data_IF_938279822502
#
_entry.id   IF_938279822502
#
_cell.length_a   1.000
_cell.length_b   1.000
_cell.length_c   1.000
_cell.angle_alpha   90.00
_cell.angle_beta   90.00
_cell.angle_gamma   90.00
#
_symmetry.space_group_name_H-M   'P 1'
#
loop_
_entity.id
_entity.type
_entity.pdbx_description
1 polymer ?
#
# COMPACT_ATOMS: atom_id res chain seq x y z
N UNK A 1 17.81 -37.48 -39.07
CA UNK A 1 18.01 -36.32 -39.94
C UNK A 1 17.45 -35.11 -38.98
N UNK A 2 17.90 -33.76 -38.60
CA UNK A 2 17.13 -32.88 -37.36
C UNK A 2 15.58 -32.40 -37.45
N UNK A 3 14.91 -32.57 -36.71
CA UNK A 3 14.83 -31.10 -35.77
C UNK A 3 13.79 -31.18 -34.59
N UNK A 4 14.23 -30.01 -33.60
CA UNK A 4 13.83 -30.04 -32.32
C UNK A 4 12.53 -29.23 -32.50
N UNK A 5 11.42 -29.24 -31.82
CA UNK A 5 10.74 -28.27 -30.83
C UNK A 5 10.39 -28.91 -29.71
N UNK A 6 11.44 -27.90 -28.83
CA UNK A 6 10.54 -28.38 -27.07
C UNK A 6 9.46 -27.51 -26.85
N UNK A 7 8.58 -27.87 -26.44
CA UNK A 7 7.55 -26.61 -25.41
C UNK A 7 7.70 -27.21 -24.07
N UNK A 8 7.96 -25.88 -23.73
CA UNK A 8 8.24 -26.00 -21.90
C UNK A 8 7.09 -24.99 -21.79
N UNK A 9 5.51 -25.50 -20.82
CA UNK A 9 4.54 -25.21 -20.40
C UNK A 9 4.59 -24.28 -19.03
N UNK A 10 4.37 -23.24 -19.50
CA UNK A 10 4.22 -22.66 -18.36
C UNK A 10 3.39 -22.99 -17.12
N UNK A 11 3.78 -23.47 -15.61
CA UNK A 11 2.85 -23.74 -14.97
C UNK A 11 1.49 -23.21 -14.03
N UNK A 12 0.23 -23.57 -14.75
CA UNK A 12 -0.80 -22.97 -14.63
C UNK A 12 -1.72 -24.09 -13.39
N UNK A 13 -1.50 -23.13 -12.30
CA UNK A 13 -2.09 -23.49 -11.42
C UNK A 13 -3.05 -22.23 -10.51
N UNK A 14 -2.70 -21.14 -10.87
CA UNK A 14 -3.47 -19.93 -10.73
C UNK A 14 -5.07 -19.56 -11.52
N UNK A 15 -4.88 -20.05 -12.58
CA UNK A 15 -5.99 -19.71 -13.81
C UNK A 15 -7.39 -20.67 -13.13
N UNK A 16 -7.20 -22.09 -12.68
CA UNK A 16 -8.40 -22.65 -12.05
C UNK A 16 -8.92 -22.42 -10.57
N UNK A 17 -7.74 -21.58 -9.77
CA UNK A 17 -8.28 -21.33 -8.76
C UNK A 17 -9.32 -19.73 -8.61
N UNK A 18 -8.69 -19.17 -9.99
CA UNK A 18 -9.43 -17.69 -9.72
C UNK A 18 -10.95 -18.46 -10.79
N UNK A 19 -10.99 -19.17 -11.51
CA UNK A 19 -11.77 -19.38 -12.37
C UNK A 19 -13.53 -20.04 -10.88
N UNK A 20 -12.98 -20.79 -10.16
CA UNK A 20 -13.78 -21.13 -9.38
C UNK A 20 -14.46 -20.15 -8.41
N UNK A 21 -13.58 -18.84 -8.29
CA UNK A 21 -14.17 -17.36 -7.63
C UNK A 21 -14.95 -16.62 -8.62
N UNK A 22 -15.16 -16.97 -9.73
CA UNK A 22 -16.14 -16.52 -11.02
C UNK A 22 -17.41 -17.28 -11.41
N UNK A 23 -17.85 -17.79 -10.74
CA UNK A 23 -18.59 -18.28 -11.26
C UNK A 23 -20.04 -17.88 -10.64
N UNK A 24 -20.94 -17.28 -11.64
CA UNK A 24 -21.87 -17.12 -11.52
C UNK A 24 -23.32 -17.68 -11.15
N UNK A 25 -23.86 -17.13 -9.64
CA UNK A 25 -25.24 -18.20 -9.40
C UNK A 25 -26.64 -16.98 -10.14
N UNK A 26 -27.14 -17.96 -11.14
CA UNK A 26 -28.12 -17.53 -11.69
C UNK A 26 -29.52 -17.40 -10.45
N UNK A 27 -30.29 -16.16 -10.31
CA UNK A 27 -31.37 -16.13 -9.65
C UNK A 27 -32.36 -15.96 -10.54
N UNK A 28 -33.64 -16.64 -10.70
CA UNK A 28 -34.41 -16.35 -11.30
C UNK A 28 -35.70 -15.39 -11.09
N UNK A 29 -35.80 -14.50 -12.08
CA UNK A 29 -37.24 -13.44 -11.90
C UNK A 29 -38.44 -14.33 -11.35
N UNK A 30 -39.12 -12.97 -10.86
CA UNK A 30 -40.59 -13.10 -11.06
C UNK A 30 -41.06 -12.11 -10.41
N UNK A 31 -42.01 -11.55 -11.30
CA UNK A 31 -43.08 -10.41 -11.48
C UNK A 31 -44.20 -10.09 -10.71
N UNK A 32 -44.30 -9.36 -9.92
CA UNK A 32 -45.64 -9.26 -9.94
C UNK A 32 -46.19 -9.05 -8.71
N UNK A 33 -46.72 -7.31 -7.92
CA UNK A 33 -47.63 -6.83 -7.12
C UNK A 33 -47.45 -7.16 -5.67
N UNK A 34 -48.17 -5.87 -4.99
CA UNK A 34 -47.83 -4.51 -4.71
C UNK A 34 -47.76 -4.30 -3.54
N UNK A 35 -47.41 -2.74 -2.87
CA UNK A 35 -46.40 -2.54 -1.51
C UNK A 35 -47.79 -2.51 -0.48
N UNK A 36 -47.99 -3.11 0.62
CA UNK A 36 -48.80 -2.72 1.82
C UNK A 36 -47.44 -2.30 3.08
N UNK A 37 -47.10 -1.75 3.23
CA UNK A 37 -46.93 -1.48 5.11
C UNK A 37 -47.68 -1.42 5.64
N UNK A 38 -47.20 -2.88 6.86
CA UNK A 38 -46.68 -1.77 8.18
C UNK A 38 -45.61 -2.57 9.11
N UNK A 39 -45.39 -2.10 10.01
CA UNK A 39 -45.05 -2.54 11.56
C UNK A 39 -43.70 -2.90 11.87
N UNK A 40 -43.44 -2.31 12.90
CA UNK A 40 -42.41 -2.81 14.28
C UNK A 40 -42.71 -3.99 14.80
N UNK A 41 -41.48 -4.45 15.02
CA UNK A 41 -40.92 -5.79 15.62
C UNK A 41 -40.38 -7.22 14.73
N UNK A 42 -39.05 -7.57 15.09
CA UNK A 42 -38.42 -8.22 15.01
C UNK A 42 -37.06 -9.16 14.56
N UNK A 43 -36.07 -9.85 15.03
CA UNK A 43 -35.19 -10.80 14.84
C UNK A 43 -34.45 -10.64 13.87
N UNK A 44 -33.08 -11.01 14.41
CA UNK A 44 -31.60 -10.61 14.22
C UNK A 44 -31.57 -11.95 13.22
N UNK A 45 -31.33 -11.61 11.75
CA UNK A 45 -30.76 -12.98 11.22
C UNK A 45 -29.59 -13.71 11.78
N UNK A 46 -29.46 -14.77 12.46
CA UNK A 46 -28.29 -15.79 12.68
C UNK A 46 -27.77 -16.25 11.69
N UNK A 47 -26.77 -15.99 11.16
CA UNK A 47 -25.84 -16.95 10.12
C UNK A 47 -25.01 -18.30 11.16
N UNK A 48 -24.84 -19.12 10.37
CA UNK A 48 -24.45 -20.89 11.41
C UNK A 48 -23.44 -20.43 11.86
N UNK A 49 -22.31 -19.27 12.10
CA UNK A 49 -20.97 -19.60 12.63
C UNK A 49 -21.09 -19.36 13.85
N UNK A 50 -22.24 -19.37 15.10
CA UNK A 50 -22.19 -18.94 16.02
C UNK A 50 -21.95 -20.51 17.42
N UNK A 51 -22.93 -21.60 16.26
CA UNK A 51 -22.56 -22.44 17.03
C UNK A 51 -21.79 -23.35 17.29
N UNK A 52 -20.60 -23.17 16.94
CA UNK A 52 -19.28 -23.82 17.29
C UNK A 52 -18.55 -23.09 18.22
N UNK A 53 -18.66 -22.28 18.82
CA UNK A 53 -18.37 -21.52 20.32
C UNK A 53 -18.94 -21.81 21.50
N UNK A 54 -20.42 -22.91 21.42
CA UNK A 54 -20.51 -22.77 22.34
C UNK A 54 -21.10 -23.85 23.18
N UNK A 55 -20.07 -25.01 22.82
CA UNK A 55 -20.22 -26.01 22.82
C UNK A 55 -18.70 -26.31 23.93
N UNK A 56 -18.02 -25.64 24.44
CA UNK A 56 -16.82 -26.09 25.22
C UNK A 56 -16.79 -25.00 26.66
N UNK A 57 -17.27 -25.21 27.67
CA UNK A 57 -16.81 -24.49 28.80
C UNK A 57 -17.40 -23.95 29.10
N UNK A 58 -18.59 -23.96 29.99
CA UNK A 58 -19.21 -22.81 31.04
C UNK A 58 -17.95 -23.00 32.43
N UNK A 59 -18.24 -22.16 32.94
CA UNK A 59 -17.41 -21.23 34.10
C UNK A 59 -17.82 -20.20 34.89
N UNK A 60 -18.40 -20.40 35.86
CA UNK A 60 -18.96 -18.73 36.67
C UNK A 60 -18.16 -17.85 37.17
N UNK A 61 -18.04 -16.61 36.98
CA UNK A 61 -17.48 -15.47 37.63
C UNK A 61 -16.76 -16.02 39.43
N UNK A 62 -15.72 -15.11 39.20
CA UNK A 62 -15.49 -14.55 40.24
C UNK A 62 -15.12 -13.07 39.85
N UNK A 63 -14.76 -12.74 40.78
CA UNK A 63 -14.04 -10.80 41.09
C UNK A 63 -12.66 -11.24 41.29
N UNK A 64 -11.36 -10.94 40.92
CA UNK A 64 -10.43 -11.25 42.54
C UNK A 64 -9.64 -9.81 41.97
N UNK A 65 -8.83 -9.72 43.21
CA UNK A 65 -8.47 -8.01 42.94
C UNK A 65 -6.65 -8.39 43.65
N UNK A 66 -5.63 -8.04 42.89
CA UNK A 66 -4.23 -7.79 43.41
C UNK A 66 -3.76 -8.78 44.13
N UNK A 67 -2.40 -8.69 43.30
CA UNK A 67 -1.14 -8.86 43.71
C UNK A 67 -0.61 -10.32 44.34
N UNK A 68 -0.28 -11.07 43.84
CA UNK A 68 1.15 -12.10 44.03
C UNK A 68 1.85 -12.88 43.13
N UNK A 69 3.02 -13.09 43.17
CA UNK A 69 3.71 -14.25 42.80
C UNK A 69 4.00 -14.13 41.28
N UNK A 70 5.00 -13.23 40.31
CA UNK A 70 5.95 -13.53 39.45
C UNK A 70 6.57 -14.86 39.53
N UNK A 71 5.61 -16.08 39.02
CA UNK A 71 6.52 -17.43 39.17
C UNK A 71 7.45 -17.20 37.67
N UNK A 72 8.47 -17.56 37.86
CA UNK A 72 9.51 -17.34 36.89
C UNK A 72 9.39 -18.50 35.68
N UNK A 73 8.20 -18.00 35.08
CA UNK A 73 8.11 -18.91 33.48
C UNK A 73 9.34 -18.76 32.71
N UNK A 74 9.87 -20.02 32.15
CA UNK A 74 10.53 -19.87 31.59
C UNK A 74 10.80 -18.59 30.13
N UNK A 75 11.83 -17.44 30.73
CA UNK A 75 12.01 -16.16 29.54
C UNK A 75 12.78 -17.17 28.68
N UNK A 76 11.40 -17.32 27.45
CA UNK A 76 12.46 -17.56 26.04
C UNK A 76 13.74 -17.09 26.22
N UNK A 77 14.68 -18.11 25.83
CA UNK A 77 16.01 -17.79 24.95
C UNK A 77 16.08 -16.64 24.52
N UNK A 78 16.59 -15.38 24.85
CA UNK A 78 16.53 -13.97 24.05
C UNK A 78 17.59 -13.88 23.89
N UNK A 79 17.29 -14.31 22.41
CA UNK A 79 18.63 -14.28 21.08
C UNK A 79 18.88 -12.97 21.35
N UNK A 80 20.04 -11.94 21.19
CA UNK A 80 20.26 -10.74 21.68
C UNK A 80 20.52 -10.25 20.00
N UNK A 81 19.15 -9.53 20.13
CA UNK A 81 18.99 -8.92 18.52
C UNK A 81 18.91 -8.04 18.84
N UNK A 82 18.93 -7.10 17.40
CA UNK A 82 18.34 -5.22 17.87
C UNK A 82 17.08 -5.73 17.44
N UNK A 83 16.21 -4.44 17.67
CA UNK A 83 15.15 -4.12 17.73
C UNK A 83 14.70 -3.30 16.23
N UNK A 84 13.68 -4.52 15.32
CA UNK A 84 13.13 -4.44 14.32
C UNK A 84 11.60 -3.29 14.14
N UNK A 85 11.96 -2.46 13.54
CA UNK A 85 10.84 -1.81 12.77
C UNK A 85 10.61 -1.56 11.40
N UNK A 86 9.25 -2.29 10.65
CA UNK A 86 8.79 -2.64 9.47
C UNK A 86 7.96 -1.36 9.34
N UNK A 87 8.16 -1.17 7.66
CA UNK A 87 7.20 0.39 7.23
C UNK A 87 6.45 -0.04 5.78
N UNK A 88 4.91 -0.43 5.57
CA UNK A 88 5.00 -0.92 4.28
C UNK A 88 4.61 0.38 3.23
N UNK A 89 4.61 -0.16 1.95
CA UNK A 89 4.17 1.37 0.75
C UNK A 89 2.03 1.37 1.32
N UNK A 90 1.85 2.15 0.19
CA UNK A 90 1.03 2.28 -0.55
C UNK A 90 0.14 0.97 -1.07
N UNK A 91 -1.01 0.62 -0.24
CA UNK A 91 -1.94 -0.03 0.00
C UNK A 91 -1.59 -1.54 0.83
N UNK A 92 -0.53 -1.50 1.84
CA UNK A 92 0.56 -2.48 2.59
C UNK A 92 -0.18 -2.44 3.57
N UNK A 93 -1.00 -1.88 4.17
CA UNK A 93 -1.87 -1.93 5.28
C UNK A 93 -3.30 -2.84 5.46
N UNK A 94 -3.63 -3.23 6.61
CA UNK A 94 -5.19 -3.73 6.22
C UNK A 94 -5.40 -2.61 6.65
N UNK A 95 -7.12 -2.24 6.41
CA UNK A 95 -7.65 -0.97 6.52
C UNK A 95 -9.18 -1.95 7.39
N UNK A 96 -9.66 -1.32 8.50
CA UNK A 96 -10.84 -1.62 9.33
C UNK A 96 -11.56 -0.21 9.75
N UNK A 97 -12.95 -1.08 9.87
CA UNK A 97 -13.86 -0.44 10.52
C UNK A 97 -13.37 0.03 12.10
N UNK A 98 -13.02 0.97 12.94
CA UNK A 98 -12.37 0.72 14.29
C UNK A 98 -13.85 0.19 15.41
N UNK A 99 -14.76 0.61 15.27
CA UNK A 99 -15.96 -0.12 15.78
C UNK A 99 -16.21 -1.74 16.16
N UNK A 100 -16.16 -1.97 14.37
CA UNK A 100 -17.02 -3.43 14.03
C UNK A 100 -15.61 -4.26 14.54
N UNK A 101 -14.12 -3.67 14.14
CA UNK A 101 -13.11 -4.12 13.73
C UNK A 101 -12.94 -5.51 12.20
N UNK A 102 -14.07 -4.90 11.50
CA UNK A 102 -14.75 -5.55 10.30
C UNK A 102 -13.36 -4.69 8.86
N UNK A 103 -12.60 -5.63 8.52
CA UNK A 103 -11.67 -5.43 7.42
C UNK A 103 -12.23 -5.08 6.50
N UNK A 104 -11.96 -3.82 5.89
CA UNK A 104 -12.33 -3.06 4.27
C UNK A 104 -11.23 -2.67 3.31
N UNK A 105 -10.00 -3.46 3.94
CA UNK A 105 -9.01 -3.28 2.33
C UNK A 105 -8.07 -4.66 3.54
N UNK A 106 -6.87 -5.20 2.63
CA UNK A 106 -8.22 -5.89 1.16
C UNK A 106 -9.22 -6.81 1.56
N UNK A 107 -9.80 -7.35 0.38
CA UNK A 107 -10.92 -8.01 0.72
C UNK A 107 -10.55 -8.99 -0.52
N UNK A 108 -11.25 -9.78 -0.62
CA UNK A 108 -10.81 -10.51 -1.98
C UNK A 108 -12.90 -10.93 -2.08
N UNK A 109 -13.90 -10.98 -1.30
CA UNK A 109 -15.02 -10.87 -1.20
C UNK A 109 -15.82 -9.82 -1.03
N UNK A 110 -16.69 -9.59 -1.65
CA UNK A 110 -17.84 -8.63 -1.37
C UNK A 110 -16.66 -6.95 -1.72
N UNK A 111 -15.53 -6.92 -2.33
CA UNK A 111 -14.49 -5.84 -2.33
C UNK A 111 -14.97 -4.62 -2.64
N UNK A 112 -15.50 -4.60 -4.00
CA UNK A 112 -16.34 -3.29 -4.41
C UNK A 112 -17.40 -2.77 -3.17
N UNK A 113 -18.40 -3.63 -2.58
CA UNK A 113 -19.34 -2.78 -1.85
C UNK A 113 -18.73 -2.41 -0.75
N UNK A 114 -17.78 -3.15 0.12
CA UNK A 114 -16.99 -2.96 0.82
C UNK A 114 -15.86 -1.19 0.58
N UNK A 115 -15.43 -1.40 -0.14
CA UNK A 115 -14.44 -0.24 -0.74
C UNK A 115 -15.49 1.01 -0.75
N UNK A 116 -16.63 0.92 -1.60
CA UNK A 116 -17.47 1.97 -2.01
C UNK A 116 -17.68 2.64 -0.69
N UNK A 117 -17.91 1.40 0.42
CA UNK A 117 -18.91 2.17 1.52
C UNK A 117 -18.17 2.42 2.82
N UNK A 118 -16.56 2.01 2.31
CA UNK A 118 -15.56 2.77 3.82
C UNK A 118 -14.57 3.45 3.32
N UNK A 119 -13.81 3.33 1.94
CA UNK A 119 -12.80 3.78 1.45
C UNK A 119 -12.67 4.95 0.91
N UNK A 120 -13.89 5.01 0.13
CA UNK A 120 -14.66 6.33 -0.41
C UNK A 120 -14.11 7.82 0.35
N UNK A 121 -14.04 8.73 -0.15
CA UNK A 121 -13.82 10.07 1.21
C UNK A 121 -14.21 11.19 0.07
N UNK A 122 -14.01 12.40 0.89
CA UNK A 122 -13.71 13.89 0.29
C UNK A 122 -12.70 14.06 1.05
N UNK A 123 -11.98 15.38 -0.07
CA UNK A 123 -10.83 15.59 0.46
C UNK A 123 -11.11 17.14 0.96
N UNK A 124 -10.66 16.97 1.96
CA UNK A 124 -10.29 18.28 3.41
C UNK A 124 -9.47 19.26 3.57
N UNK A 125 -9.62 20.27 2.82
CA UNK A 125 -8.31 21.25 1.99
C UNK A 125 -8.21 22.00 3.60
N UNK A 126 -9.20 22.27 4.59
CA UNK A 126 -8.93 22.56 5.93
C UNK A 126 -7.78 21.82 7.13
N UNK A 127 -8.51 20.27 6.87
CA UNK A 127 -7.65 19.36 8.04
C UNK A 127 -6.49 18.86 6.89
N UNK A 128 -6.38 19.03 5.61
CA UNK A 128 -5.40 18.33 4.24
C UNK A 128 -5.32 17.32 5.02
N UNK A 129 -6.71 16.49 4.70
CA UNK A 129 -7.05 15.05 5.06
C UNK A 129 -8.07 14.26 3.92
N UNK A 130 -7.85 13.37 3.89
CA UNK A 130 -9.44 12.57 2.95
C UNK A 130 -9.84 11.97 3.99
N UNK A 131 -11.14 12.56 4.36
CA UNK A 131 -11.85 12.83 5.15
C UNK A 131 -13.16 11.58 4.62
N UNK A 132 -13.83 11.11 5.47
CA UNK A 132 -14.90 10.29 5.09
C UNK A 132 -16.21 10.93 4.79
N UNK A 133 -16.95 10.05 4.06
CA UNK A 133 -18.19 11.08 3.53
C UNK A 133 -19.43 11.42 4.43
N UNK A 134 -19.79 12.20 5.00
CA UNK A 134 -21.14 12.23 5.45
C UNK A 134 -22.39 10.84 5.56
N UNK A 135 -21.92 10.75 6.88
CA UNK A 135 -22.82 8.95 7.43
C UNK A 135 -22.24 8.17 7.19
N UNK A 136 -20.80 8.10 5.87
CA UNK A 136 -19.72 6.92 6.19
C UNK A 136 -19.39 6.44 7.52
N UNK A 137 -18.77 5.33 7.52
CA UNK A 137 -17.97 4.73 8.70
C UNK A 137 -16.57 5.59 8.59
N UNK A 138 -15.57 5.87 9.71
CA UNK A 138 -14.79 5.74 9.79
C UNK A 138 -13.41 4.41 9.08
N UNK A 139 -11.99 4.54 8.91
CA UNK A 139 -11.46 3.36 8.69
C UNK A 139 -10.39 3.58 8.80
N UNK A 140 -9.44 3.29 9.94
CA UNK A 140 -8.43 3.32 10.32
C UNK A 140 -6.99 1.76 10.16
N UNK A 141 -5.82 2.00 9.71
CA UNK A 141 -4.82 0.98 10.00
C UNK A 141 -5.38 0.09 11.18
N UNK A 142 -5.49 -1.28 10.88
CA UNK A 142 -4.93 -2.01 11.73
C UNK A 142 -4.35 -2.52 12.39
N UNK A 143 -4.46 -2.37 13.84
CA UNK A 143 -2.98 -1.73 14.90
C UNK A 143 -2.78 -3.67 15.76
N UNK A 144 -3.14 -4.29 15.58
CA UNK A 144 -3.37 -6.02 16.49
C UNK A 144 -1.69 -6.24 16.26
N UNK A 145 -1.49 -7.34 16.97
CA UNK A 145 0.05 -8.21 16.56
C UNK A 145 0.76 -6.66 16.68
N UNK A 146 0.78 -5.49 17.64
CA UNK A 146 1.94 -4.66 17.61
C UNK A 146 2.39 -4.18 15.55
N UNK A 147 1.05 -4.17 14.83
CA UNK A 147 1.09 -3.41 13.65
C UNK A 147 1.77 -4.76 12.70
N UNK A 148 2.04 -5.69 13.18
CA UNK A 148 2.47 -6.57 12.26
C UNK A 148 1.22 -7.32 11.77
N UNK A 149 0.03 -7.67 12.12
CA UNK A 149 -0.54 -8.38 11.70
C UNK A 149 -1.38 -7.36 10.40
N UNK A 150 -1.40 -6.25 10.53
CA UNK A 150 -2.02 -5.69 9.26
C UNK A 150 -0.83 -5.85 8.05
N UNK A 151 0.23 -5.83 8.18
CA UNK A 151 1.48 -5.66 7.34
C UNK A 151 2.02 -7.25 6.69
N UNK A 152 1.56 -8.16 8.09
CA UNK A 152 1.81 -9.41 7.07
C UNK A 152 1.55 -10.62 5.76
N UNK A 153 -0.12 -10.56 6.14
CA UNK A 153 -0.61 -10.82 4.79
C UNK A 153 -1.87 -10.19 4.90
N UNK A 154 -2.07 -9.26 3.54
CA UNK A 154 -3.25 -8.27 3.26
C UNK A 154 -4.69 -8.52 3.54
N UNK A 155 -5.13 -10.32 3.16
CA UNK A 155 -6.23 -11.15 3.15
C UNK A 155 -5.82 -12.13 4.34
N UNK A 156 -5.86 -12.61 5.72
CA UNK A 156 -5.68 -13.49 6.53
C UNK A 156 -6.91 -14.49 5.77
N UNK A 157 -7.64 -14.34 5.57
CA UNK A 157 -8.75 -15.15 5.10
C UNK A 157 -8.48 -16.15 3.50
N UNK A 158 -7.85 -15.44 3.05
CA UNK A 158 -7.11 -16.40 2.02
C UNK A 158 -6.04 -16.91 2.18
N UNK A 159 -6.46 -18.65 1.96
CA UNK A 159 -5.32 -19.51 2.37
C UNK A 159 -5.01 -20.22 0.82
N UNK A 160 -4.30 -21.20 0.70
CA UNK A 160 -3.63 -21.95 -0.32
C UNK A 160 -4.75 -22.02 -1.40
N UNK A 161 -4.55 -22.61 -2.99
CA UNK A 161 -3.59 -22.24 -3.55
C UNK A 161 -3.05 -20.78 -3.40
N UNK A 162 -4.08 -19.64 -3.27
CA UNK A 162 -3.90 -18.26 -3.40
C UNK A 162 -3.09 -17.23 -2.43
N UNK A 163 -2.75 -17.73 -1.47
CA UNK A 163 -1.96 -17.21 -0.10
C UNK A 163 -0.54 -16.32 -0.92
N UNK A 164 -0.08 -16.37 -1.81
CA UNK A 164 1.23 -15.79 -1.90
C UNK A 164 1.06 -14.45 -2.62
N UNK A 165 -0.43 -14.39 -2.82
CA UNK A 165 -0.83 -13.36 -3.46
C UNK A 165 -1.68 -12.04 -2.73
N UNK A 166 -1.59 -12.27 -1.90
CA UNK A 166 -1.90 -11.47 -0.27
C UNK A 166 -0.81 -11.75 0.72
N UNK A 167 0.03 -12.24 0.58
CA UNK A 167 1.35 -12.61 1.55
C UNK A 167 2.19 -11.11 0.87
N UNK A 168 2.89 -10.45 1.95
CA UNK A 168 3.26 -9.11 1.76
C UNK A 168 5.00 -8.85 2.48
N UNK A 169 4.88 -8.84 3.94
CA UNK A 169 5.60 -8.92 5.03
C UNK A 169 5.59 -9.86 5.79
N UNK A 170 5.23 -11.30 5.18
CA UNK A 170 5.26 -12.89 5.63
C UNK A 170 6.33 -13.56 5.65
N UNK A 171 7.11 -13.39 4.29
CA UNK A 171 8.14 -13.70 4.68
C UNK A 171 9.27 -13.02 5.61
N UNK A 172 9.22 -12.16 5.49
CA UNK A 172 10.62 -11.48 6.37
C UNK A 172 10.16 -11.77 8.04
N UNK A 173 8.76 -11.42 8.07
CA UNK A 173 8.49 -12.01 9.47
C UNK A 173 8.79 -13.19 10.43
N UNK A 174 8.22 -14.15 9.48
CA UNK A 174 8.32 -15.23 9.82
C UNK A 174 10.04 -15.94 10.29
N UNK A 175 10.93 -15.41 8.91
CA UNK A 175 12.25 -15.71 9.22
C UNK A 175 12.77 -15.30 10.13
N UNK A 176 12.21 -13.52 10.29
CA UNK A 176 12.21 -13.21 11.70
C UNK A 176 12.54 -13.35 13.65
N UNK A 177 11.04 -14.32 13.16
CA UNK A 177 10.28 -14.77 14.43
C UNK A 177 11.32 -16.47 14.81
N UNK A 178 11.58 -17.08 13.60
CA UNK A 178 12.49 -18.10 13.57
C UNK A 178 13.62 -18.00 14.32
N UNK A 179 14.23 -16.94 13.82
CA UNK A 179 15.05 -15.99 14.39
C UNK A 179 15.82 -15.88 15.76
N UNK A 180 14.39 -15.55 16.61
CA UNK A 180 14.54 -14.92 17.96
C UNK A 180 13.78 -13.46 18.10
N UNK A 181 13.52 -12.68 16.95
CA UNK A 181 12.59 -11.79 17.10
C UNK A 181 11.31 -12.22 17.54
N UNK A 182 10.56 -11.10 18.72
CA UNK A 182 9.29 -11.50 18.98
C UNK A 182 8.46 -10.53 19.05
N UNK A 183 7.27 -10.15 18.37
CA UNK A 183 6.50 -10.01 18.05
C UNK A 183 6.41 -8.60 19.60
N UNK A 184 6.25 -7.38 19.37
CA UNK A 184 5.88 -6.62 20.81
C UNK A 184 7.03 -6.29 21.47
N UNK A 185 8.16 -6.89 21.75
CA UNK A 185 9.33 -6.94 21.94
C UNK A 185 10.69 -6.15 21.42
N UNK A 186 10.84 -6.94 20.38
CA UNK A 186 12.13 -6.22 19.31
C UNK A 186 11.65 -6.41 18.12
N UNK A 187 10.55 -6.76 17.69
CA UNK A 187 9.75 -6.87 16.05
C UNK A 187 8.77 -6.00 16.27
N UNK A 188 7.97 -4.77 15.56
CA UNK A 188 7.66 -4.02 15.76
C UNK A 188 6.37 -3.72 13.96
N UNK A 189 5.23 -3.58 13.46
CA UNK A 189 5.19 -3.19 12.61
C UNK A 189 4.54 -2.01 12.53
N UNK A 190 4.83 -0.91 11.25
CA UNK A 190 3.98 0.77 11.63
C UNK A 190 3.57 0.35 10.16
N UNK A 191 1.50 0.19 9.95
CA UNK A 191 1.16 0.46 9.37
C UNK A 191 0.17 1.92 9.71
N UNK A 192 -0.14 1.86 8.39
CA UNK A 192 -0.67 3.93 8.44
C UNK A 192 -1.88 3.48 7.22
N UNK A 193 -2.48 4.49 7.30
CA UNK A 193 -3.82 5.15 6.61
C UNK A 193 -3.01 5.37 5.03
N UNK A 194 -2.86 4.89 4.13
CA UNK A 194 -2.01 4.79 3.23
C UNK A 194 -2.98 5.84 1.98
N UNK A 195 -3.92 6.09 2.19
CA UNK A 195 -4.68 7.39 1.37
C UNK A 195 -4.50 8.61 1.87
N UNK A 196 -3.65 8.89 3.05
CA UNK A 196 -3.46 10.13 3.59
C UNK A 196 -2.03 10.58 2.80
N UNK A 197 -1.43 11.73 3.39
CA UNK A 197 -0.21 12.13 2.89
C UNK A 197 0.93 11.03 3.45
N UNK A 198 2.37 10.89 2.36
CA UNK A 198 3.45 10.05 3.30
C UNK A 198 3.84 11.11 4.69
N UNK A 199 3.73 12.74 4.34
CA UNK A 199 4.12 13.36 5.76
C UNK A 199 2.59 13.55 6.89
N UNK A 200 1.52 12.69 6.77
CA UNK A 200 0.48 13.04 7.48
C UNK A 200 1.01 12.84 9.13
N UNK A 201 0.54 13.59 9.90
CA UNK A 201 1.02 13.46 11.41
C UNK A 201 0.81 12.35 12.61
N UNK A 202 -0.68 11.88 11.39
CA UNK A 202 -0.79 10.76 12.71
C UNK A 202 -0.16 9.50 12.46
N UNK A 203 0.52 9.17 10.91
CA UNK A 203 1.14 7.95 11.04
C UNK A 203 2.99 8.85 10.69
N UNK A 204 3.34 10.00 11.44
CA UNK A 204 4.41 10.21 11.85
C UNK A 204 4.83 10.09 13.23
N UNK A 205 3.97 10.42 14.05
CA UNK A 205 3.84 10.12 15.48
C UNK A 205 3.41 8.82 15.87
N UNK A 206 2.65 7.94 15.00
CA UNK A 206 2.74 6.26 15.39
C UNK A 206 3.90 5.94 15.09
N UNK A 207 4.69 5.84 14.08
CA UNK A 207 6.21 5.66 13.94
C UNK A 207 7.14 6.39 15.04
N UNK A 208 7.02 7.45 15.30
CA UNK A 208 7.69 7.89 16.62
C UNK A 208 7.56 7.78 17.92
N UNK A 209 6.33 6.62 18.50
CA UNK A 209 5.69 6.02 19.38
C UNK A 209 6.43 4.96 19.09
N UNK A 210 6.63 4.64 18.09
CA UNK A 210 7.34 2.44 17.92
C UNK A 210 8.25 2.99 18.16
N UNK A 211 9.04 3.88 17.34
CA UNK A 211 10.82 3.35 17.78
C UNK A 211 11.23 4.25 19.19
N UNK A 212 10.48 4.61 19.48
CA UNK A 212 11.03 5.23 21.29
C UNK A 212 9.80 4.14 21.89
N UNK A 213 9.02 3.27 21.58
CA UNK A 213 8.86 1.81 22.51
C UNK A 213 9.61 0.68 22.19
N UNK A 214 10.16 0.72 20.88
CA UNK A 214 11.27 -0.30 20.57
C UNK A 214 12.67 0.06 21.49
N UNK A 215 12.60 1.03 20.74
CA UNK A 215 14.46 1.58 22.24
C UNK A 215 14.12 1.13 23.52
N UNK A 216 12.72 1.67 24.05
CA UNK A 216 12.84 1.08 25.37
C UNK A 216 12.86 0.18 25.91
N UNK A 217 12.53 -0.80 25.10
CA UNK A 217 12.17 -2.24 25.37
C UNK A 217 13.15 -2.94 25.32
N UNK A 218 14.52 -2.13 24.47
CA UNK A 218 15.59 -3.10 23.70
C UNK A 218 16.69 -2.28 24.25
N UNK A 219 16.67 -2.04 25.95
CA UNK A 219 18.02 -1.41 26.39
C UNK A 219 18.38 -0.10 26.29
N UNK A 220 17.64 0.87 25.41
CA UNK A 220 18.03 2.14 24.68
C UNK A 220 18.77 1.73 23.53
N UNK A 221 19.01 0.45 22.79
CA UNK A 221 19.72 -0.01 21.69
C UNK A 221 18.61 0.73 20.25
N UNK A 222 19.73 1.16 19.43
CA UNK A 222 19.16 2.37 18.26
C UNK A 222 18.47 0.68 17.16
N UNK A 223 17.04 1.32 16.60
CA UNK A 223 16.11 0.37 15.94
C UNK A 223 17.12 -0.06 14.56
N UNK A 224 16.44 -1.27 13.77
CA UNK A 224 16.81 -1.45 12.50
C UNK A 224 15.55 -1.51 11.80
N UNK A 225 15.48 -0.79 10.77
CA UNK A 225 14.55 0.15 9.72
C UNK A 225 14.43 -0.95 8.91
N UNK A 226 13.45 -1.74 8.34
CA UNK A 226 12.77 -2.07 7.18
C UNK A 226 11.93 -1.45 6.47
N UNK A 227 12.01 -0.47 5.37
CA UNK A 227 10.37 0.10 4.16
C UNK A 227 10.82 -0.60 3.32
N UNK A 228 9.01 -0.77 3.19
CA UNK A 228 8.76 -1.14 1.78
C UNK A 228 8.28 0.09 0.87
N UNK A 229 8.26 0.40 -0.45
CA UNK A 229 7.87 1.19 -1.14
C UNK A 229 7.81 2.10 -1.14
N UNK A 230 6.93 3.33 -0.95
CA UNK A 230 6.44 4.12 -0.72
C UNK A 230 6.46 4.64 1.30
N UNK A 231 6.39 3.44 1.80
CA UNK A 231 7.38 3.67 3.20
C UNK A 231 8.33 4.39 3.53
N UNK A 232 9.74 4.26 2.39
CA UNK A 232 10.64 4.64 2.52
C UNK A 232 10.32 5.97 2.36
N UNK A 233 9.39 7.00 1.88
CA UNK A 233 9.13 8.65 1.38
C UNK A 233 8.56 8.49 2.42
N UNK A 234 7.55 7.60 3.23
CA UNK A 234 7.37 8.14 4.97
C UNK A 234 8.29 8.49 5.94
N UNK A 235 9.32 7.36 5.63
CA UNK A 235 10.64 7.50 6.60
C UNK A 235 11.52 8.57 6.60
N UNK A 236 11.42 9.17 5.06
CA UNK A 236 12.19 10.34 5.00
C UNK A 236 11.14 11.77 5.69
N UNK A 237 10.24 11.66 5.72
CA UNK A 237 8.90 12.37 6.34
C UNK A 237 9.39 12.93 7.43
N UNK A 238 9.41 11.63 8.14
CA UNK A 238 9.89 11.16 9.39
C UNK A 238 10.79 11.68 9.96
N UNK A 239 12.46 11.68 9.32
CA UNK A 239 13.16 11.90 9.66
C UNK A 239 13.32 13.32 9.29
N UNK A 240 12.52 14.40 8.19
CA UNK A 240 12.27 15.93 8.38
C UNK A 240 11.62 16.40 9.24
N UNK A 241 10.75 15.68 10.27
CA UNK A 241 9.37 15.79 11.10
C UNK A 241 10.54 16.15 12.10
N UNK A 242 11.33 14.43 12.42
CA UNK A 242 12.09 14.47 13.86
C UNK A 242 13.12 13.93 14.48
N UNK A 243 14.05 14.80 13.45
CA UNK A 243 15.27 14.66 12.88
C UNK A 243 16.04 14.08 14.49
N UNK A 244 15.82 14.70 15.45
CA UNK A 244 16.10 14.07 17.07
C UNK A 244 15.68 13.37 17.18
N UNK A 245 14.53 12.92 16.86
CA UNK A 245 14.44 11.44 17.60
C UNK A 245 14.74 10.57 16.68
N UNK A 246 15.12 10.35 15.48
CA UNK A 246 15.65 9.94 14.25
C UNK A 246 16.99 9.44 14.43
N UNK A 247 17.58 10.45 15.03
CA UNK A 247 19.22 10.49 15.24
C UNK A 247 19.47 9.55 16.31
N UNK A 248 18.42 9.65 17.60
CA UNK A 248 18.77 8.90 18.87
C UNK A 248 18.25 7.61 18.73
N UNK A 249 17.38 7.13 17.88
CA UNK A 249 16.59 6.16 17.76
C UNK A 249 16.71 4.96 16.72
N UNK A 250 17.09 5.75 15.49
CA UNK A 250 17.48 4.84 14.23
C UNK A 250 19.28 4.35 14.39
N UNK A 251 19.61 3.14 14.21
CA UNK A 251 20.82 2.72 13.91
C UNK A 251 21.35 2.64 12.31
N UNK A 252 20.13 2.11 11.90
CA UNK A 252 20.33 1.51 10.46
C UNK A 252 19.29 1.62 9.60
N UNK A 253 18.85 1.59 8.55
CA UNK A 253 17.71 1.08 7.74
C UNK A 253 17.75 1.13 5.97
N UNK A 254 17.42 -0.24 5.62
CA UNK A 254 17.06 -0.61 4.53
C UNK A 254 16.23 0.06 3.72
N UNK A 255 15.84 0.07 2.75
CA UNK A 255 14.72 0.20 1.73
C UNK A 255 14.48 -0.69 0.93
N UNK A 256 13.30 -1.44 0.58
CA UNK A 256 13.07 -2.12 -0.43
C UNK A 256 12.29 -1.64 -1.45
N UNK A 257 12.38 -1.21 -2.77
CA UNK A 257 11.50 -0.99 -3.96
C UNK A 257 11.11 0.18 -4.26
N UNK A 258 11.55 1.03 -3.36
CA UNK A 258 11.58 2.95 -3.02
C UNK A 258 11.50 3.73 -4.16
N UNK A 259 10.14 4.08 -4.36
CA UNK A 259 9.87 4.99 -5.55
C UNK A 259 10.67 6.46 -5.68
N UNK A 260 11.86 6.47 -5.18
CA UNK A 260 12.29 7.73 -4.77
C UNK A 260 11.95 9.14 -5.33
N UNK A 261 11.63 9.43 -6.98
CA UNK A 261 11.30 10.30 -7.92
C UNK A 261 10.03 10.05 -8.08
N UNK A 262 8.96 9.26 -7.58
CA UNK A 262 8.00 8.81 -8.28
C UNK A 262 7.68 7.28 -8.96
N UNK A 263 6.69 7.27 -8.68
CA UNK A 263 6.46 5.44 -9.89
C UNK A 263 6.68 5.74 -11.11
N UNK A 264 6.00 4.43 -12.28
CA UNK A 264 5.96 4.07 -13.50
C UNK A 264 5.08 5.37 -13.79
N UNK A 265 4.64 5.29 -15.17
CA UNK A 265 3.58 5.78 -15.73
C UNK A 265 2.13 4.90 -15.49
N UNK A 266 2.16 3.70 -14.75
CA UNK A 266 1.13 2.89 -13.98
C UNK A 266 0.12 4.80 -12.80
N UNK A 267 0.77 5.10 -12.39
CA UNK A 267 0.16 6.20 -11.49
C UNK A 267 -0.86 7.48 -12.60
N UNK A 268 -0.14 7.17 -13.70
CA UNK A 268 -1.08 8.09 -14.67
C UNK A 268 -2.28 7.44 -15.21
N UNK A 269 -1.83 6.20 -14.99
CA UNK A 269 -3.04 5.00 -15.65
C UNK A 269 -4.07 5.01 -14.36
N UNK A 270 -3.37 5.10 -13.40
CA UNK A 270 -4.48 5.38 -11.79
C UNK A 270 -5.13 6.24 -12.18
N UNK A 271 -4.65 7.75 -12.15
CA UNK A 271 -5.76 9.09 -12.13
C UNK A 271 -6.35 9.44 -13.38
N UNK A 272 -5.93 8.77 -14.82
CA UNK A 272 -7.00 8.68 -15.86
C UNK A 272 -8.04 7.59 -16.28
N UNK A 273 -7.49 6.18 -15.75
CA UNK A 273 -8.14 5.01 -15.86
C UNK A 273 -8.90 4.17 -14.97
N UNK A 274 -8.34 4.30 -13.92
CA UNK A 274 -8.00 3.55 -12.82
C UNK A 274 -7.21 2.45 -12.26
N UNK A 275 -6.80 1.93 -11.31
CA UNK A 275 -5.84 0.85 -10.81
C UNK A 275 -6.16 0.54 -9.72
N UNK A 276 -6.31 -0.79 -9.32
CA UNK A 276 -6.91 -1.10 -8.30
C UNK A 276 -5.61 -1.84 -7.40
N UNK A 277 -4.59 -1.26 -7.15
CA UNK A 277 -3.42 -1.28 -6.20
C UNK A 277 -3.16 -3.22 -6.18
N UNK A 278 -3.41 -3.97 -7.28
CA UNK A 278 -3.29 -4.90 -7.38
C UNK A 278 -4.00 -5.72 -6.85
N UNK A 279 -5.30 -5.43 -6.12
CA UNK A 279 -6.49 -6.08 -6.28
C UNK A 279 -7.63 -6.40 -7.69
N UNK A 280 -6.87 -7.90 -7.80
CA UNK A 280 -7.77 -8.31 -8.95
C UNK A 280 -9.56 -8.70 -9.40
N UNK A 281 -9.81 -8.51 -7.86
CA UNK A 281 -11.24 -8.21 -7.80
C UNK A 281 -12.16 -7.48 -8.01
N UNK A 282 -11.33 -5.67 -7.62
CA UNK A 282 -12.08 -4.75 -7.27
C UNK A 282 -11.56 -3.72 -8.74
N UNK A 283 -12.84 -3.75 -9.26
CA UNK A 283 -12.96 -2.96 -10.18
C UNK A 283 -12.25 -1.56 -10.12
N UNK A 284 -11.47 -1.36 -11.26
CA UNK A 284 -10.50 0.21 -11.53
C UNK A 284 -10.73 1.05 -11.23
N UNK A 285 -12.00 1.62 -11.92
CA UNK A 285 -12.79 2.39 -11.81
C UNK A 285 -13.35 2.67 -9.98
N UNK A 286 -13.77 1.89 -9.67
CA UNK A 286 -13.89 2.20 -8.11
C UNK A 286 -12.91 2.42 -7.62
N UNK A 287 -11.27 1.58 -7.80
CA UNK A 287 -10.44 2.02 -7.01
C UNK A 287 -9.87 3.72 -7.87
N UNK A 288 -10.29 4.52 -8.65
CA UNK A 288 -10.23 5.48 -8.86
C UNK A 288 -10.78 6.63 -8.26
N UNK A 289 -12.15 6.28 -8.01
CA UNK A 289 -12.59 7.36 -7.17
C UNK A 289 -11.80 7.31 -5.53
N UNK A 290 -11.03 6.27 -5.24
CA UNK A 290 -10.39 6.96 -3.80
C UNK A 290 -8.93 7.58 -4.44
N UNK A 291 -8.26 6.91 -5.49
CA UNK A 291 -7.07 7.65 -6.14
C UNK A 291 -7.10 9.14 -6.57
N UNK A 292 -8.30 9.47 -6.89
CA UNK A 292 -8.84 10.93 -7.10
C UNK A 292 -8.44 11.91 -5.91
N UNK A 293 -8.69 11.17 -4.73
CA UNK A 293 -9.00 12.16 -3.57
C UNK A 293 -8.00 11.65 -2.30
N UNK A 294 -7.10 11.05 -2.91
CA UNK A 294 -5.82 10.38 -2.23
C UNK A 294 -4.66 11.07 -2.21
N UNK A 295 -3.87 12.14 -1.10
CA UNK A 295 -2.73 12.67 -1.39
C UNK A 295 -1.94 11.95 -1.89
N UNK A 296 -1.64 10.46 -1.26
CA UNK A 296 -0.43 9.56 -1.24
C UNK A 296 -0.08 9.12 -3.00
N UNK A 297 -2.01 9.12 -3.86
CA UNK A 297 -0.99 8.74 -5.07
C UNK A 297 -0.60 9.69 -6.08
N UNK A 298 -0.81 11.22 -5.38
CA UNK A 298 -0.49 12.25 -6.18
C UNK A 298 1.22 12.36 -5.66
N UNK A 299 1.46 12.02 -4.31
CA UNK A 299 2.90 12.22 -3.89
C UNK A 299 3.61 11.25 -4.91
N UNK A 300 2.92 9.72 -5.68
CA UNK A 300 3.99 8.52 -5.90
C UNK A 300 3.68 9.25 -7.69
N UNK A 301 3.21 10.56 -8.15
CA UNK A 301 3.56 11.23 -9.22
C UNK A 301 5.19 11.18 -9.94
N UNK A 302 5.98 11.27 -10.68
CA UNK A 302 7.30 11.53 -11.40
C UNK A 302 7.30 12.90 -10.75
N UNK A 303 8.61 13.21 -10.35
CA UNK A 303 9.15 14.11 -9.71
C UNK A 303 8.94 15.38 -11.16
N UNK A 304 8.64 16.05 -10.71
CA UNK A 304 9.35 17.63 -11.87
C UNK A 304 10.62 18.19 -11.41
N UNK A 305 10.60 18.06 -10.77
CA UNK A 305 12.10 18.95 -10.01
C UNK A 305 13.47 17.66 -10.29
N UNK A 306 13.31 16.30 -10.98
CA UNK A 306 14.43 15.62 -11.02
C UNK A 306 14.93 15.16 -12.51
N UNK A 307 15.47 15.84 -12.52
CA UNK A 307 16.54 15.38 -14.06
C UNK A 307 16.39 14.12 -14.68
N UNK A 308 15.56 13.45 -15.09
CA UNK A 308 15.60 12.33 -15.60
C UNK A 308 16.10 12.09 -17.29
N UNK A 309 16.29 10.71 -17.26
CA UNK A 309 17.34 10.44 -18.49
C UNK A 309 16.19 10.08 -19.09
N UNK A 310 15.43 9.00 -18.47
CA UNK A 310 14.09 8.12 -19.19
C UNK A 310 12.50 8.83 -18.13
N UNK A 311 12.24 9.62 -18.62
CA UNK A 311 11.02 9.88 -17.64
C UNK A 311 9.94 9.29 -18.26
N UNK A 312 9.09 9.00 -17.01
CA UNK A 312 7.95 8.57 -17.27
C UNK A 312 7.16 9.71 -18.08
N UNK A 313 6.42 9.44 -19.80
CA UNK A 313 5.41 10.32 -20.07
C UNK A 313 4.02 10.10 -20.63
N UNK A 314 3.53 10.49 -21.24
CA UNK A 314 1.84 10.52 -22.03
C UNK A 314 2.39 11.36 -23.57
N UNK A 315 2.08 10.35 -24.40
CA UNK A 315 2.24 10.85 -25.54
C UNK A 315 0.35 10.49 -25.96
N UNK A 316 0.30 11.20 -27.48
CA UNK A 316 -0.88 11.33 -28.13
C UNK A 316 -1.04 12.07 -29.21
N UNK A 317 -1.80 11.94 -30.18
CA UNK A 317 -2.09 13.03 -31.28
C UNK A 317 -3.28 13.23 -31.14
N UNK A 318 -3.60 15.08 -30.17
CA UNK A 318 -4.68 15.63 -30.17
C UNK A 318 -4.96 16.66 -31.89
N UNK A 319 -6.32 15.84 -32.28
CA UNK A 319 -6.73 16.42 -33.44
C UNK A 319 -5.60 16.42 -34.60
N UNK A 320 -4.76 15.61 -34.75
CA UNK A 320 -3.77 15.14 -35.62
C UNK A 320 -2.40 15.54 -35.16
N UNK A 321 -2.30 16.24 -34.00
CA UNK A 321 -1.29 17.50 -33.60
C UNK A 321 -0.45 16.30 -32.57
N UNK A 322 0.89 16.04 -32.53
CA UNK A 322 1.22 15.37 -31.70
C UNK A 322 1.48 16.19 -30.26
N UNK A 323 1.39 15.51 -29.12
CA UNK A 323 1.55 15.95 -28.06
C UNK A 323 2.27 15.00 -26.99
N UNK A 324 3.35 15.68 -26.56
CA UNK A 324 4.11 14.25 -25.55
C UNK A 324 4.52 15.06 -23.63
N UNK A 325 3.79 14.97 -23.62
CA UNK A 325 3.48 15.52 -20.92
C UNK A 325 4.33 14.46 -20.92
N UNK A 326 5.84 15.39 -20.13
CA UNK A 326 6.58 14.91 -19.28
C UNK A 326 6.43 15.35 -17.77
N UNK A 327 7.50 14.92 -16.40
CA UNK A 327 7.27 15.32 -15.24
C UNK A 327 7.72 17.14 -15.15
N UNK A 328 8.30 17.45 -16.16
CA UNK A 328 8.92 18.91 -16.09
C UNK A 328 8.87 19.51 -17.12
N UNK A 329 9.10 20.78 -17.15
CA UNK A 329 8.96 21.60 -18.71
C UNK A 329 7.58 22.28 -18.82
N UNK A 330 6.87 22.77 -20.32
CA UNK A 330 5.52 23.46 -20.08
C UNK A 330 4.60 22.25 -20.90
N UNK A 331 4.99 21.11 -20.96
CA UNK A 331 4.21 20.32 -21.18
C UNK A 331 4.39 19.44 -20.05
N UNK A 332 4.15 19.42 -19.12
CA UNK A 332 3.61 18.62 -17.65
C UNK A 332 2.69 17.59 -17.94
N UNK A 333 2.74 16.24 -17.34
CA UNK A 333 1.50 15.09 -17.56
C UNK A 333 0.61 15.18 -16.59
N UNK A 334 0.19 16.23 -16.08
CA UNK A 334 -0.89 17.24 -15.49
C UNK A 334 -2.42 17.85 -16.07
N UNK A 335 -1.52 18.19 -17.24
CA UNK A 335 -2.42 19.23 -18.49
C UNK A 335 -3.43 17.72 -18.56
N UNK A 336 -3.15 16.48 -19.40
CA UNK A 336 -4.21 15.36 -20.01
C UNK A 336 -4.71 15.11 -18.60
N UNK A 337 -4.91 14.66 -17.63
CA UNK A 337 -4.83 14.41 -16.48
C UNK A 337 -6.43 15.73 -15.78
N UNK A 338 -5.60 16.41 -15.77
CA UNK A 338 -7.09 18.12 -15.71
C UNK A 338 -8.02 17.85 -16.30
N UNK A 339 -7.40 18.07 -18.08
CA UNK A 339 -8.55 18.25 -19.00
C UNK A 339 -9.55 16.59 -18.87
N UNK A 340 -8.85 15.40 -18.96
CA UNK A 340 -9.55 13.83 -18.67
C UNK A 340 -10.88 14.34 -17.68
N UNK A 341 -10.23 14.40 -16.75
CA UNK A 341 -10.49 14.48 -15.48
C UNK A 341 -12.30 16.10 -15.02
N UNK A 342 -11.91 16.33 -16.59
CA UNK A 342 -12.64 18.06 -15.95
C UNK A 342 -14.56 18.03 -15.04
N UNK A 343 -14.85 16.92 -15.72
CA UNK A 343 -16.20 16.23 -15.26
C UNK A 343 -16.28 14.99 -14.40
N UNK A 344 -15.23 14.61 -14.38
CA UNK A 344 -15.28 13.51 -14.05
C UNK A 344 -15.91 13.75 -12.35
N UNK A 345 -16.98 12.44 -12.11
CA UNK A 345 -17.75 12.45 -10.98
C UNK A 345 -17.62 10.99 -10.21
N UNK A 346 -18.19 11.36 -8.91
CA UNK A 346 -18.13 10.27 -8.24
C UNK A 346 -19.61 9.73 -7.58
N UNK A 347 -20.62 8.68 -7.84
CA UNK A 347 -21.65 8.73 -7.37
C UNK A 347 -21.51 7.84 -5.92
N UNK A 348 -22.31 7.97 -4.90
CA UNK A 348 -22.42 7.72 -3.69
C UNK A 348 -23.37 6.12 -3.48
N UNK A 349 -23.06 5.59 -3.01
CA UNK A 349 -23.43 4.29 -3.39
C UNK A 349 -24.94 3.77 -2.44
N UNK A 350 -25.19 4.52 -1.10
CA UNK A 350 -26.12 5.16 -0.37
C UNK A 350 -27.17 5.95 -0.22
N UNK A 351 -26.53 7.22 -0.73
CA UNK A 351 -27.61 8.32 -0.98
C UNK A 351 -27.91 9.04 -2.42
N UNK A 352 -27.16 7.71 -3.68
CA UNK A 352 -27.00 8.63 -4.97
C UNK A 352 -27.02 9.74 -5.17
N UNK A 353 -25.97 10.66 -4.14
CA UNK A 353 -25.26 11.75 -4.39
C UNK A 353 -24.26 11.65 -5.50
N UNK A 354 -24.15 12.59 -6.43
CA UNK A 354 -23.42 12.85 -6.81
C UNK A 354 -21.80 13.63 -6.88
N UNK A 355 -21.15 13.53 -6.39
CA UNK A 355 -19.44 14.26 -6.08
C UNK A 355 -18.83 14.83 -7.48
N UNK A 356 -18.64 16.35 -7.61
CA UNK A 356 -17.67 16.34 -8.53
C UNK A 356 -16.32 16.35 -8.09
N UNK A 357 -15.26 14.98 -8.63
CA UNK A 357 -14.25 14.60 -7.81
C UNK A 357 -12.98 14.44 -9.42
N UNK A 358 -13.11 15.88 -9.52
CA UNK A 358 -11.97 16.00 -10.79
C UNK A 358 -10.64 15.80 -10.05
N UNK A 359 -9.92 16.03 -10.94
CA UNK A 359 -7.97 16.33 -10.74
C UNK A 359 -8.07 17.59 -9.30
N UNK A 360 -7.68 17.02 -8.55
CA UNK A 360 -7.90 17.28 -7.34
C UNK A 360 -6.38 18.06 -6.86
N UNK A 361 -6.09 19.74 -7.38
CA UNK A 361 -5.09 20.34 -7.56
C UNK A 361 -4.33 20.67 -5.99
N UNK A 362 -5.53 20.19 -5.03
CA UNK A 362 -4.64 20.63 -3.52
C UNK A 362 -4.09 19.65 -3.30
N UNK A 363 -4.57 17.97 -3.57
CA UNK A 363 -3.31 16.94 -3.24
C UNK A 363 -2.24 17.09 -4.27
N UNK A 364 -2.32 17.55 -5.77
CA UNK A 364 -1.36 17.79 -6.29
C UNK A 364 -0.52 18.88 -5.91
N UNK A 365 -0.86 20.21 -5.26
CA UNK A 365 -0.15 20.97 -4.34
C UNK A 365 0.66 20.70 -3.53
N UNK A 366 -0.19 19.58 -2.65
CA UNK A 366 -0.01 18.78 -1.08
C UNK A 366 1.61 18.04 -1.96
N UNK A 367 1.13 17.22 -2.89
CA UNK A 367 2.61 16.34 -3.40
C UNK A 367 3.47 16.98 -3.88
N UNK A 368 3.82 17.91 -4.67
CA UNK A 368 4.97 19.15 -4.27
C UNK A 368 5.81 19.52 -3.20
N UNK A 369 5.04 19.85 -2.34
CA UNK A 369 5.27 20.06 -1.41
C UNK A 369 5.70 19.36 -0.30
N UNK A 370 5.12 18.20 -0.18
CA UNK A 370 5.98 17.28 0.51
C UNK A 370 7.20 16.60 -0.81
N UNK A 371 7.20 16.63 -1.83
CA UNK A 371 8.50 16.24 -1.99
C UNK A 371 9.51 16.97 -2.28
N UNK A 372 9.33 18.49 -1.92
CA UNK A 372 10.24 19.66 -1.32
C UNK A 372 10.45 19.59 -0.63
N UNK A 373 9.93 19.41 0.51
CA UNK A 373 10.42 18.95 1.65
C UNK A 373 11.09 17.76 2.16
N UNK A 374 10.95 16.40 1.24
CA UNK A 374 12.04 15.70 2.00
C UNK A 374 13.10 15.52 0.35
N UNK A 375 13.54 16.37 -0.78
CA UNK A 375 14.31 16.14 -1.49
C UNK A 375 15.72 16.42 -0.83
N UNK A 376 16.15 17.54 -0.37
CA UNK A 376 17.19 18.00 0.54
C UNK A 376 17.26 16.97 2.14
N UNK A 377 16.88 16.06 2.69
CA UNK A 377 16.94 15.55 3.38
C UNK A 377 17.96 14.39 3.46
N UNK A 378 18.66 14.70 4.74
CA UNK A 378 19.79 13.26 4.38
C UNK A 378 20.24 12.78 5.71
N UNK A 379 20.67 11.62 5.88
CA UNK A 379 20.50 10.67 6.94
C UNK A 379 20.87 11.55 8.16
N UNK A 380 20.44 11.01 9.45
CA UNK A 380 20.62 11.53 10.46
C UNK A 380 22.35 11.24 10.92
N UNK A 381 23.15 11.63 11.67
CA UNK A 381 24.62 11.36 11.99
C UNK A 381 24.52 10.26 12.89
N UNK A 382 25.38 9.38 11.97
CA UNK A 382 25.90 7.78 12.43
C UNK A 382 24.35 6.98 11.95
N UNK A 383 23.11 7.41 11.44
CA UNK A 383 22.58 6.59 10.75
C UNK A 383 23.08 5.61 8.99
N UNK A 384 23.41 4.14 9.02
CA UNK A 384 23.75 3.59 8.06
C UNK A 384 22.26 3.52 6.98
N UNK A 385 23.07 3.65 5.55
CA UNK A 385 21.36 3.49 4.82
C UNK A 385 22.07 2.24 3.53
N UNK A 386 20.95 1.52 2.98
CA UNK A 386 21.27 0.46 2.35
C UNK A 386 20.18 0.53 1.37
N UNK A 387 20.09 0.55 0.05
CA UNK A 387 18.68 0.45 -1.17
C UNK A 387 19.04 -0.55 -1.77
N UNK A 388 17.63 -1.10 -1.79
CA UNK A 388 17.52 -2.87 -2.42
C UNK A 388 16.44 -1.96 -3.64
N UNK A 389 16.89 -2.21 -4.84
CA UNK A 389 15.99 -2.08 -6.05
C UNK A 389 15.78 -2.71 -7.01
N UNK A 390 14.57 -3.00 -7.48
CA UNK A 390 14.68 -4.14 -8.72
C UNK A 390 14.97 -3.45 -9.72
N UNK A 391 15.36 -4.75 -10.95
CA UNK A 391 15.76 -4.55 -11.93
C UNK A 391 15.38 -5.61 -13.48
N UNK A 392 15.85 -5.46 -14.35
CA UNK A 392 15.09 -6.16 -15.43
C UNK A 392 13.91 -6.55 -16.08
N UNK A 393 13.27 -6.07 -15.01
CA UNK A 393 11.38 -6.32 -14.92
C UNK A 393 10.87 -5.08 -15.91
N UNK A 394 10.21 -5.80 -16.93
CA UNK A 394 9.33 -4.24 -17.38
C UNK A 394 8.33 -3.90 -16.64
N UNK A 395 8.86 -2.51 -16.97
CA UNK A 395 8.47 -1.19 -16.49
C UNK A 395 7.73 -0.22 -17.04
N UNK A 396 6.26 0.20 -17.15
CA UNK A 396 5.81 1.16 -18.22
C UNK A 396 6.42 2.28 -17.72
N UNK A 397 6.92 2.93 -19.08
CA UNK A 397 7.21 4.36 -18.87
C UNK A 397 6.50 5.45 -19.74
N UNK A 398 6.08 4.91 -20.41
CA UNK A 398 5.46 5.62 -21.83
C UNK A 398 3.81 5.10 -21.92
N UNK A 399 2.72 6.12 -21.71
CA UNK A 399 1.97 5.56 -22.37
C UNK A 399 1.31 6.33 -23.76
N UNK A 400 0.84 5.63 -24.57
CA UNK A 400 0.54 6.18 -25.96
C UNK A 400 -0.80 5.89 -26.53
N UNK A 401 -1.29 6.97 -26.39
CA UNK A 401 -3.00 7.40 -26.34
C UNK A 401 -3.28 6.44 -27.80
N UNK A 402 -2.03 7.31 -28.93
CA UNK A 402 -2.60 7.32 -30.62
C UNK A 402 -3.14 8.77 -30.69
N UNK A 403 -4.56 8.61 -31.62
CA UNK A 403 -5.19 9.48 -32.02
C UNK A 403 -6.15 9.59 -31.34
N UNK A 404 -6.62 11.07 -30.12
CA UNK A 404 -7.35 11.28 -29.64
C UNK A 404 -8.09 12.68 -30.37
N UNK A 405 -9.58 12.64 -30.09
CA UNK A 405 -9.87 13.70 -30.59
C UNK A 405 -10.78 15.05 -29.86
N UNK A 406 -11.02 14.26 -28.08
CA UNK A 406 -11.38 14.94 -26.88
C UNK A 406 -10.80 14.08 -25.78
N UNK A 407 -10.48 15.09 -24.79
CA UNK A 407 -9.40 14.51 -23.61
C UNK A 407 -10.70 13.55 -22.83
N UNK A 408 -11.77 13.59 -22.60
CA UNK A 408 -12.30 12.48 -22.15
C UNK A 408 -12.50 10.74 -22.32
N UNK A 409 -11.43 11.12 -24.20
CA UNK A 409 -11.59 9.63 -24.88
C UNK A 409 -10.42 8.91 -23.30
N UNK A 410 -9.49 9.60 -23.32
CA UNK A 410 -8.51 9.32 -21.98
C UNK A 410 -8.65 8.42 -20.81
N UNK A 411 -10.08 8.33 -20.50
CA UNK A 411 -10.56 7.93 -19.55
C UNK A 411 -11.17 6.45 -19.56
N UNK A 412 -11.19 6.20 -21.06
CA UNK A 412 -11.70 4.72 -21.44
C UNK A 412 -10.64 4.50 -22.68
N UNK A 413 -9.70 5.03 -23.08
CA UNK A 413 -8.83 4.39 -24.42
C UNK A 413 -8.28 3.47 -24.16
N UNK A 414 -7.89 2.44 -24.92
CA UNK A 414 -6.77 1.20 -24.70
C UNK A 414 -5.62 2.30 -24.88
N UNK A 415 -4.56 1.47 -23.91
CA UNK A 415 -3.38 2.97 -24.07
C UNK A 415 -2.22 2.11 -24.55
N UNK A 416 -1.26 1.73 -25.01
CA UNK A 416 -0.10 1.33 -25.33
C UNK A 416 0.91 1.95 -24.76
N UNK A 417 1.59 0.64 -24.11
CA UNK A 417 2.83 1.35 -23.00
C UNK A 417 4.03 0.76 -23.48
N UNK A 418 4.90 1.55 -23.45
CA UNK A 418 6.27 1.36 -23.51
C UNK A 418 6.91 1.76 -22.32
N UNK A 419 8.14 0.34 -22.22
CA UNK A 419 8.68 -0.08 -20.88
C UNK A 419 9.53 0.28 -20.88
N UNK A 420 10.71 0.41 -19.76
CA UNK A 420 12.35 0.77 -19.36
C UNK A 420 12.33 -0.20 -18.27
N UNK A 421 13.55 -0.56 -17.99
CA UNK A 421 13.98 -1.09 -16.59
C UNK A 421 13.12 -1.00 -15.87
N UNK A 422 13.00 -1.77 -14.71
CA UNK A 422 12.84 -1.77 -13.19
C UNK A 422 11.81 -2.95 -12.65
N UNK A 423 11.15 -2.58 -11.62
CA UNK A 423 10.93 -4.14 -10.73
C UNK A 423 8.86 -4.20 -11.24
N UNK A 424 8.74 -3.37 -12.24
CA UNK A 424 7.40 -3.38 -13.19
C UNK A 424 6.24 -2.03 -12.54
N UNK A 425 6.88 -1.85 -11.43
CA UNK A 425 5.90 -0.26 -11.12
C UNK A 425 6.89 0.90 -10.69
N UNK A 426 7.82 0.68 -10.38
CA UNK A 426 9.41 1.78 -10.23
C UNK A 426 10.17 1.62 -11.41
N UNK A 427 11.03 2.64 -12.12
CA UNK A 427 11.76 2.74 -12.77
C UNK A 427 13.37 2.44 -11.98
N UNK A 428 13.96 1.64 -12.17
CA UNK A 428 15.53 1.59 -11.66
C UNK A 428 16.00 2.92 -11.73
N UNK A 429 15.65 3.67 -12.24
CA UNK A 429 16.07 5.47 -12.57
C UNK A 429 15.92 5.71 -11.49
N UNK A 430 14.19 6.26 -11.00
CA UNK A 430 13.10 6.65 -9.99
C UNK A 430 13.78 5.56 -8.58
N UNK A 431 14.13 4.37 -8.38
CA UNK A 431 14.38 3.61 -7.47
C UNK A 431 16.10 3.90 -6.72
N UNK A 432 17.20 3.93 -7.86
CA UNK A 432 18.68 4.67 -7.40
C UNK A 432 18.75 5.90 -6.92
N UNK A 433 17.28 6.61 -7.17
CA UNK A 433 17.81 8.67 -6.92
C UNK A 433 17.13 8.95 -5.77
N UNK A 434 18.37 8.25 -4.34
CA UNK A 434 17.50 8.53 -3.53
C UNK A 434 18.11 9.82 -2.62
N UNK A 435 19.30 10.40 -3.09
CA UNK A 435 19.87 11.64 -2.45
C UNK A 435 20.30 11.30 -1.38
N UNK A 436 20.67 9.83 -1.09
CA UNK A 436 20.98 9.82 0.62
C UNK A 436 22.76 9.15 0.19
N UNK A 437 23.58 9.17 0.89
CA UNK A 437 24.69 8.27 1.44
C UNK A 437 24.69 6.90 1.70
N UNK A 438 24.32 5.88 0.77
CA UNK A 438 24.07 4.63 0.96
C UNK A 438 25.10 4.07 1.33
N UNK A 439 25.31 3.00 2.38
CA UNK A 439 26.69 2.26 2.56
C UNK A 439 26.44 1.06 1.75
N UNK A 440 25.03 0.34 0.97
CA UNK A 440 25.52 -0.67 0.44
C UNK A 440 24.04 -0.60 -0.51
N UNK A 441 24.41 -0.76 -1.79
CA UNK A 441 23.11 -0.80 -2.64
C UNK A 441 23.08 -2.32 -2.96
N UNK A 442 21.70 -3.14 -3.24
CA UNK A 442 21.61 -4.51 -3.74
C UNK A 442 20.48 -4.33 -4.90
N UNK A 443 21.41 -3.80 -6.46
CA UNK A 443 20.04 -4.79 -7.89
C UNK A 443 19.32 -6.25 -7.57
N UNK A 444 18.24 -6.30 -7.63
CA UNK A 444 17.51 -7.50 -7.68
C UNK A 444 16.23 -7.94 -9.01
N UNK A 445 16.91 -9.03 -9.48
CA UNK A 445 15.67 -9.32 -10.81
C UNK A 445 14.72 -9.94 -10.14
N UNK A 446 13.99 -9.03 -9.41
CA UNK A 446 12.56 -9.56 -8.95
C UNK A 446 11.40 -8.56 -9.03
N UNK A 447 10.00 -8.53 -9.33
CA UNK A 447 9.11 -7.76 -9.58
C UNK A 447 8.75 -6.60 -7.92
N UNK A 448 8.01 -5.82 -7.88
CA UNK A 448 8.04 -4.55 -6.99
C UNK A 448 7.52 -5.59 -5.99
N UNK A 449 6.20 -6.12 -5.69
CA UNK A 449 6.23 -6.93 -4.07
C UNK A 449 6.88 -8.50 -4.07
N UNK A 450 7.72 -8.68 -5.06
CA UNK A 450 8.00 -10.09 -5.21
C UNK A 450 9.24 -9.78 -4.34
N UNK A 451 9.97 -9.34 -4.39
CA UNK A 451 11.14 -8.36 -3.85
C UNK A 451 10.90 -8.82 -1.98
N UNK A 452 9.85 -8.68 -1.52
CA UNK A 452 9.61 -9.38 -0.09
C UNK A 452 9.56 -10.76 0.16
N UNK A 453 9.70 -11.15 -0.85
CA UNK A 453 9.54 -13.07 -0.45
C UNK A 453 10.90 -13.11 -1.44
N UNK A 454 11.69 -12.65 -2.51
CA UNK A 454 13.12 -13.43 -2.83
C UNK A 454 14.06 -13.38 -2.19
N UNK A 455 14.82 -14.60 -2.56
CA UNK A 455 15.86 -15.25 -1.31
C UNK A 455 17.00 -14.49 -1.03
N UNK A 456 17.00 -13.99 -2.21
CA UNK A 456 18.50 -12.64 -1.75
C UNK A 456 18.62 -11.79 -1.26
N UNK A 457 17.07 -10.67 -1.36
CA UNK A 457 16.00 -10.20 -0.59
C UNK A 457 16.41 -10.54 1.05
N UNK A 458 15.97 -11.40 1.24
CA UNK A 458 15.75 -12.28 2.57
C UNK A 458 17.12 -11.98 3.11
N UNK A 459 17.94 -12.50 2.47
CA UNK A 459 19.21 -13.14 3.13
C UNK A 459 20.26 -11.09 3.22
N UNK A 460 19.87 -11.05 2.64
CA UNK A 460 20.63 -9.43 2.61
C UNK A 460 20.19 -8.60 3.93
N UNK A 461 18.45 -8.74 4.03
CA UNK A 461 17.88 -7.81 4.97
C UNK A 461 18.07 -8.63 6.41
N UNK A 462 18.34 -10.00 6.26
CA UNK A 462 19.16 -10.73 7.32
C UNK A 462 20.36 -10.54 7.78
N UNK A 463 21.15 -10.15 6.63
CA UNK A 463 22.56 -10.01 6.94
C UNK A 463 23.02 -8.51 7.13
N UNK A 464 22.08 -7.44 7.02
CA UNK A 464 22.01 -6.16 6.93
C UNK A 464 21.53 -6.38 9.11
N UNK A 465 20.41 -7.14 9.34
CA UNK A 465 19.76 -6.62 10.28
C UNK A 465 20.89 -7.68 11.71
N UNK A 466 22.33 -8.19 11.09
CA UNK A 466 23.32 -8.55 11.95
C UNK A 466 24.77 -7.77 11.60
N UNK A 467 24.61 -6.50 10.86
CA UNK A 467 25.70 -5.67 10.73
C UNK A 467 26.85 -6.57 10.09
N UNK A 468 26.23 -7.44 9.44
CA UNK A 468 27.03 -7.91 8.41
C UNK A 468 27.56 -7.83 6.77
N UNK A 469 26.81 -6.26 6.69
CA UNK A 469 26.92 -5.75 5.31
C UNK A 469 28.16 -4.46 5.35
#
# INVERSE_FOLDING_TARGET
VMLKRSAVWPRGGAFLALAILLAPHHVPSTSGLPVQGPKEGEKAWNSPENDLFRKLGGGQGREEKADQGFTKSKIPFVVDVPPVVLVPGIGGSIMVDPKSQLRVWIRLYEAEYYFKRFMWGVWNSTTRTLDPLKGQPRVEPLLTGHGLDAIRNLDPSVHWPIYDYVSYFDSIITTLEYNGWVPGLNLFGVPWDWRQSMCWPQTLERLKETVLKAQRLNQGRKVKLVSHSMGALVMKCFIATYPEVAEQTIGSWVSVAAPWQGASAKIYTELLQGYNLGNIVLDPACAKGVSMVSPSVYELLPSGTFDWVDPPLINLRMQGVPLSFKPSGPQRYDIPMRNANLNYTVVLPDSGTVLPEGFNEECFALSEESRDRIRSVDLPPGVKFYNVYGVNQTTPLMMDYGSVSDWAELMTKEVRFFSGDGDGTVSTESARSHGLKAAGELPVDSTHVGMLMDKVVLSYVYDFLYDRL
#
